data_IF_275674029036
#
_entry.id   IF_275674029036
#
_cell.length_a   1.000
_cell.length_b   1.000
_cell.length_c   1.000
_cell.angle_alpha   90.00
_cell.angle_beta   90.00
_cell.angle_gamma   90.00
#
_symmetry.space_group_name_H-M   'P 1'
#
loop_
_entity.id
_entity.type
_entity.pdbx_description
1 polymer ?
#
# COMPACT_ATOMS: atom_id res chain seq x y z
N UNK A 1 24.36 24.24 52.73
CA UNK A 1 24.58 23.12 52.20
C UNK A 1 23.08 22.84 51.06
N UNK A 2 22.68 23.36 50.32
CA UNK A 2 21.80 23.94 49.52
C UNK A 2 21.41 23.63 48.26
N UNK A 3 22.48 23.12 47.50
CA UNK A 3 22.12 22.90 46.25
C UNK A 3 22.63 21.64 45.51
N UNK A 4 21.61 20.86 45.49
CA UNK A 4 21.65 19.66 44.81
C UNK A 4 20.41 19.07 44.52
N UNK A 5 19.39 19.11 44.82
CA UNK A 5 17.93 18.42 44.66
C UNK A 5 17.14 19.29 43.38
N UNK A 6 17.76 20.37 42.90
CA UNK A 6 16.88 21.17 42.00
C UNK A 6 17.17 20.62 40.15
N UNK A 7 18.53 19.83 40.52
CA UNK A 7 18.90 19.36 38.82
C UNK A 7 18.09 18.12 38.42
N UNK A 8 17.90 17.01 39.47
CA UNK A 8 17.38 15.94 38.85
C UNK A 8 15.92 16.13 38.03
N UNK A 9 14.87 16.62 38.82
CA UNK A 9 13.53 17.24 38.71
C UNK A 9 13.55 16.95 37.07
N UNK A 10 14.76 18.34 36.84
CA UNK A 10 14.63 19.60 35.27
C UNK A 10 14.59 18.19 34.31
N UNK A 11 16.17 16.84 34.63
CA UNK A 11 16.42 16.40 33.95
C UNK A 11 15.53 15.13 33.43
N UNK A 12 14.92 14.48 34.18
CA UNK A 12 13.70 13.80 34.17
C UNK A 12 12.78 14.46 33.16
N UNK A 13 12.16 15.69 33.46
CA UNK A 13 11.16 16.31 32.33
C UNK A 13 11.27 16.55 30.73
N UNK A 14 12.62 16.95 30.64
CA UNK A 14 13.34 17.21 29.53
C UNK A 14 13.35 15.86 28.92
N UNK A 15 13.75 14.86 29.76
CA UNK A 15 14.57 13.76 29.22
C UNK A 15 12.81 12.96 28.62
N UNK A 16 11.77 13.04 29.74
CA UNK A 16 10.77 12.56 28.69
C UNK A 16 9.99 13.31 27.61
N UNK A 17 10.33 15.08 27.64
CA UNK A 17 10.06 15.28 26.06
C UNK A 17 10.55 14.95 25.29
N UNK A 18 11.96 14.81 25.40
CA UNK A 18 12.55 14.10 24.39
C UNK A 18 12.15 12.97 23.89
N UNK A 19 12.06 12.17 24.83
CA UNK A 19 11.68 10.57 24.21
C UNK A 19 10.45 10.54 23.81
N UNK A 20 9.14 11.40 24.11
CA UNK A 20 8.10 11.61 23.00
C UNK A 20 8.00 12.65 22.08
N UNK A 21 9.36 12.96 21.69
CA UNK A 21 9.60 13.58 20.41
C UNK A 21 10.04 12.20 19.53
N UNK A 22 11.04 11.76 20.09
CA UNK A 22 11.83 10.77 19.35
C UNK A 22 10.88 9.32 18.91
N UNK A 23 10.06 8.99 19.82
CA UNK A 23 8.99 7.73 19.81
C UNK A 23 7.79 8.64 18.40
N UNK A 24 7.51 9.87 18.39
CA UNK A 24 6.79 10.63 17.30
C UNK A 24 7.88 10.40 16.28
N UNK A 25 8.82 10.45 16.01
CA UNK A 25 9.26 10.62 14.87
C UNK A 25 9.19 9.01 13.97
N UNK A 26 10.08 8.35 15.11
CA UNK A 26 10.03 6.96 14.79
C UNK A 26 8.85 6.23 14.09
N UNK A 27 7.40 6.77 14.38
CA UNK A 27 6.17 6.91 14.56
C UNK A 27 5.60 7.04 13.02
N UNK A 28 6.19 8.03 12.59
CA UNK A 28 5.99 8.63 11.29
C UNK A 28 6.37 8.22 9.94
N UNK A 29 7.79 7.74 10.73
CA UNK A 29 8.99 7.00 9.23
C UNK A 29 7.80 5.47 9.17
N UNK A 30 7.73 4.79 10.45
CA UNK A 30 7.23 3.81 10.09
C UNK A 30 6.36 3.25 9.22
N UNK A 31 5.36 4.28 9.45
CA UNK A 31 4.06 4.62 9.10
C UNK A 31 3.98 4.96 7.16
N UNK A 32 5.35 6.35 7.00
CA UNK A 32 5.59 6.15 5.48
C UNK A 32 6.22 4.83 5.10
N UNK A 33 6.61 3.86 5.65
CA UNK A 33 7.78 3.25 5.33
C UNK A 33 6.56 1.96 4.93
N UNK A 34 5.57 1.35 5.44
CA UNK A 34 4.49 0.29 5.44
C UNK A 34 3.70 1.14 4.41
N UNK A 35 3.28 2.68 3.91
CA UNK A 35 2.73 2.87 2.89
C UNK A 35 3.15 2.25 1.72
N UNK A 36 4.39 2.99 1.51
CA UNK A 36 5.13 2.72 0.40
C UNK A 36 5.42 1.25 0.31
N UNK A 37 5.48 0.37 0.97
CA UNK A 37 5.75 -1.14 0.65
C UNK A 37 4.16 -1.72 0.42
N UNK A 38 2.95 -1.00 0.78
CA UNK A 38 1.92 -1.27 0.10
C UNK A 38 1.42 -0.79 -1.38
N UNK A 39 2.03 0.42 -1.47
CA UNK A 39 1.83 1.00 -2.91
C UNK A 39 3.14 -0.16 -3.91
N UNK A 40 3.97 -0.85 -3.16
CA UNK A 40 5.04 -1.50 -4.30
C UNK A 40 4.05 -2.86 -4.25
N UNK A 41 3.98 -3.29 -3.23
CA UNK A 41 2.40 -5.11 -3.53
C UNK A 41 1.56 -4.37 -4.14
N UNK A 42 0.81 -3.30 -4.11
CA UNK A 42 -0.43 -3.13 -5.45
C UNK A 42 0.17 -3.20 -6.99
N UNK A 43 1.59 -2.02 -7.07
CA UNK A 43 1.73 -2.10 -8.31
C UNK A 43 2.31 -3.11 -8.73
N UNK A 44 2.85 -4.09 -8.24
CA UNK A 44 3.36 -5.49 -8.40
C UNK A 44 2.07 -6.55 -8.63
N UNK A 45 1.15 -6.34 -8.10
CA UNK A 45 0.11 -7.32 -8.50
C UNK A 45 -0.79 -6.43 -9.54
N UNK A 46 -0.80 -5.43 -10.00
CA UNK A 46 -1.65 -5.13 -10.76
C UNK A 46 -0.65 -5.24 -12.14
N UNK A 47 0.55 -4.92 -12.15
CA UNK A 47 1.71 -5.62 -13.20
C UNK A 47 1.07 -7.27 -13.34
N UNK A 48 1.40 -8.16 -12.34
CA UNK A 48 1.16 -9.39 -12.87
C UNK A 48 -0.15 -9.93 -13.54
N UNK A 49 -1.29 -8.68 -13.11
CA UNK A 49 -2.99 -9.13 -13.27
C UNK A 49 -2.84 -8.68 -15.10
N UNK A 50 -2.50 -7.11 -15.33
CA UNK A 50 -2.81 -6.83 -16.61
C UNK A 50 -1.42 -7.83 -17.54
N UNK A 51 -0.55 -8.16 -17.29
CA UNK A 51 0.26 -9.41 -17.68
C UNK A 51 -0.18 -10.44 -18.10
N UNK A 52 -0.71 -11.70 -17.39
CA UNK A 52 -1.69 -12.24 -17.35
C UNK A 52 -2.78 -12.39 -18.13
N UNK A 53 -3.91 -11.07 -17.81
CA UNK A 53 -4.56 -11.18 -19.33
C UNK A 53 -3.84 -10.84 -20.81
N UNK A 54 -3.05 -11.19 -20.85
CA UNK A 54 -1.87 -11.43 -21.86
C UNK A 54 -1.92 -12.66 -22.67
N UNK A 55 -2.38 -13.49 -21.96
CA UNK A 55 -2.23 -14.98 -22.06
C UNK A 55 -3.48 -16.01 -21.75
N UNK A 56 -3.44 -16.94 -22.13
CA UNK A 56 -4.56 -17.68 -22.57
C UNK A 56 -4.57 -18.94 -21.15
N UNK A 57 -5.53 -18.67 -20.32
CA UNK A 57 -5.34 -18.99 -18.85
C UNK A 57 -6.56 -20.55 -19.56
N UNK A 58 -6.20 -21.33 -19.28
CA UNK A 58 -7.09 -22.47 -19.03
C UNK A 58 -7.37 -23.45 -17.93
N UNK A 59 -6.18 -23.03 -17.30
CA UNK A 59 -5.65 -24.62 -16.21
C UNK A 59 -6.41 -23.92 -14.58
N UNK A 60 -7.48 -24.82 -14.32
CA UNK A 60 -8.71 -24.58 -13.19
C UNK A 60 -7.44 -23.99 -11.95
N UNK A 61 -6.34 -24.44 -11.57
CA UNK A 61 -5.73 -23.94 -10.30
C UNK A 61 -5.18 -22.44 -11.04
N UNK A 62 -4.81 -22.29 -12.08
CA UNK A 62 -4.27 -20.80 -12.38
C UNK A 62 -5.28 -19.75 -12.35
N UNK A 63 -6.45 -20.30 -12.45
CA UNK A 63 -7.72 -19.13 -12.98
C UNK A 63 -8.06 -18.92 -11.23
N UNK A 64 -8.32 -20.30 -10.61
CA UNK A 64 -8.68 -19.56 -8.89
C UNK A 64 -7.02 -18.95 -8.67
N UNK A 65 -5.97 -18.90 -9.08
CA UNK A 65 -5.11 -17.91 -8.37
C UNK A 65 -5.30 -16.86 -8.95
N UNK A 66 -5.51 -16.61 -10.36
CA UNK A 66 -5.40 -15.44 -10.63
C UNK A 66 -6.62 -14.45 -10.15
N UNK A 67 -7.71 -15.34 -9.55
CA UNK A 67 -8.82 -14.91 -9.26
C UNK A 67 -8.26 -14.34 -7.45
N UNK A 68 -7.64 -14.94 -6.97
CA UNK A 68 -7.20 -14.66 -5.28
C UNK A 68 -6.31 -13.30 -5.27
N UNK A 69 -5.47 -13.14 -6.98
CA UNK A 69 -4.80 -11.93 -7.16
C UNK A 69 -5.73 -10.78 -7.36
N UNK A 70 -7.08 -10.88 -7.93
CA UNK A 70 -7.72 -10.10 -8.22
C UNK A 70 -8.39 -9.45 -6.62
N UNK A 71 -8.63 -10.43 -6.32
CA UNK A 71 -9.36 -9.44 -5.15
C UNK A 71 -8.05 -9.02 -3.93
N UNK A 72 -7.18 -9.91 -3.89
CA UNK A 72 -5.65 -8.61 -3.34
C UNK A 72 -5.61 -7.91 -3.65
N UNK A 73 -6.02 -7.31 -5.39
CA UNK A 73 -5.34 -6.02 -5.31
C UNK A 73 -6.72 -5.00 -5.13
N UNK A 74 -7.87 -5.60 -5.12
CA UNK A 74 -8.65 -4.84 -5.00
C UNK A 74 -8.84 -4.37 -3.69
N UNK A 75 -8.73 -5.30 -2.54
CA UNK A 75 -8.59 -5.19 -0.87
C UNK A 75 -7.33 -4.42 -1.27
N UNK A 76 -6.26 -4.28 -1.48
CA UNK A 76 -4.97 -3.69 -1.01
C UNK A 76 -5.42 -2.21 -1.81
N UNK A 77 -5.52 -1.83 -2.87
CA UNK A 77 -6.12 -0.39 -3.59
C UNK A 77 -7.47 0.12 -2.70
N UNK A 78 -8.43 -0.19 -1.84
CA UNK A 78 -8.99 -0.41 -0.41
C UNK A 78 -8.17 0.52 0.46
N UNK A 79 -7.74 -0.65 0.65
CA UNK A 79 -6.31 0.09 1.91
C UNK A 79 -5.86 1.17 1.72
N UNK A 80 -5.13 1.68 0.23
CA UNK A 80 -4.43 2.56 0.38
C UNK A 80 -5.37 3.86 -0.05
N UNK A 81 -6.35 3.47 -0.38
CA UNK A 81 -7.39 5.11 -0.49
C UNK A 81 -8.05 5.05 0.76
N UNK A 82 -8.22 4.35 1.94
CA UNK A 82 -8.18 4.79 3.32
C UNK A 82 -6.87 5.44 3.83
N UNK A 83 -6.26 4.59 3.66
CA UNK A 83 -4.89 5.49 3.87
C UNK A 83 -4.76 6.90 3.63
N UNK A 84 -4.84 6.89 2.56
CA UNK A 84 -4.87 8.32 1.49
C UNK A 84 -5.44 9.51 2.61
N UNK A 85 -6.40 9.10 2.32
CA UNK A 85 -8.07 10.04 2.89
C UNK A 85 -7.72 10.54 4.31
N UNK A 86 -7.20 9.46 5.44
CA UNK A 86 -6.94 9.77 6.59
C UNK A 86 -5.77 11.03 6.49
N UNK A 87 -4.72 10.65 5.41
CA UNK A 87 -3.43 11.59 5.79
C UNK A 87 -4.11 12.88 5.01
N UNK A 88 -5.18 13.23 4.17
CA UNK A 88 -5.42 14.09 3.74
C UNK A 88 -6.87 14.93 4.78
N UNK A 89 -7.29 14.55 5.56
CA UNK A 89 -8.49 14.86 6.81
C UNK A 89 -7.44 14.98 7.83
N UNK A 90 -6.16 15.10 8.26
CA UNK A 90 -5.17 15.44 8.78
C UNK A 90 -4.44 16.53 8.54
N UNK A 91 -4.09 16.59 7.39
CA UNK A 91 -3.76 18.02 6.99
C UNK A 91 -4.79 18.66 7.09
N UNK A 92 -6.34 19.06 6.60
CA UNK A 92 -6.89 19.77 6.71
C UNK A 92 -7.57 20.06 7.79
N UNK A 93 -7.14 19.67 9.14
CA UNK A 93 -7.26 19.62 10.58
C UNK A 93 -6.42 20.71 11.54
N UNK A 94 -5.49 20.34 10.65
CA UNK A 94 -3.94 21.44 11.04
C UNK A 94 -4.14 22.57 10.05
N UNK A 95 -4.40 22.82 9.14
CA UNK A 95 -4.55 24.15 8.20
C UNK A 95 -5.41 25.28 9.01
N UNK A 96 -6.72 25.21 9.37
CA UNK A 96 -7.19 26.37 10.28
C UNK A 96 -6.31 26.38 11.30
N UNK A 97 -5.62 25.65 11.98
CA UNK A 97 -5.09 25.60 13.78
C UNK A 97 -3.95 26.99 13.52
N UNK A 98 -3.21 26.28 12.09
CA UNK A 98 -1.97 27.06 11.94
C UNK A 98 -2.32 28.54 11.46
N UNK A 99 -3.47 29.16 11.25
CA UNK A 99 -3.74 30.46 11.32
C UNK A 99 -4.43 31.25 12.20
N UNK A 100 -4.12 30.43 13.62
CA UNK A 100 -4.77 30.97 14.68
C UNK A 100 -3.60 30.62 15.93
N UNK A 101 -3.71 31.83 16.81
CA UNK A 101 -3.22 31.88 18.17
C UNK A 101 -3.15 31.20 19.31
N UNK A 102 -3.69 30.15 19.28
CA UNK A 102 -4.35 29.51 20.04
C UNK A 102 -3.63 28.58 20.25
N UNK A 103 -3.66 27.80 22.08
CA UNK A 103 -2.57 26.87 22.18
C UNK A 103 -2.68 25.85 21.43
N UNK A 104 -1.15 25.23 21.36
CA UNK A 104 -0.80 24.13 20.68
C UNK A 104 -1.10 22.97 21.35
N UNK A 105 -1.41 22.77 22.50
CA UNK A 105 -2.05 21.57 23.05
C UNK A 105 -3.34 20.59 22.35
N UNK A 106 -4.15 21.79 21.77
CA UNK A 106 -5.05 20.66 21.22
C UNK A 106 -5.23 19.75 19.94
N UNK A 107 -3.81 20.60 19.15
CA UNK A 107 -3.29 19.77 17.57
C UNK A 107 -2.69 18.53 18.33
N UNK A 108 -1.98 18.29 19.82
CA UNK A 108 -1.28 17.03 20.05
C UNK A 108 -2.41 15.56 20.30
N UNK A 109 -3.88 15.74 20.49
CA UNK A 109 -4.76 14.98 20.28
C UNK A 109 -5.01 14.42 18.75
N UNK A 110 -4.86 15.17 17.63
CA UNK A 110 -4.84 14.56 16.74
C UNK A 110 -4.26 14.27 15.26
N UNK A 111 -2.68 14.58 16.06
CA UNK A 111 -1.42 14.00 15.45
C UNK A 111 -1.56 12.74 15.60
N UNK A 112 -2.03 12.14 16.76
CA UNK A 112 -1.84 11.16 17.29
C UNK A 112 -2.87 9.96 16.28
N UNK A 113 -3.27 10.43 15.16
CA UNK A 113 -4.10 9.74 14.13
C UNK A 113 -3.78 8.82 12.68
N UNK A 114 -2.51 9.35 12.77
CA UNK A 114 -1.58 8.68 11.74
C UNK A 114 -1.33 7.51 12.21
N UNK A 115 -0.16 7.65 13.49
CA UNK A 115 -0.18 6.70 14.25
C UNK A 115 -1.67 5.09 14.48
N UNK A 116 -2.99 5.79 14.95
CA UNK A 116 -4.26 5.38 14.63
C UNK A 116 -4.12 4.19 13.38
N UNK A 117 -3.56 4.40 11.95
CA UNK A 117 -3.79 3.76 10.92
C UNK A 117 -3.07 2.51 10.70
N UNK A 118 -2.20 2.76 11.72
CA UNK A 118 -1.01 1.78 12.17
C UNK A 118 -1.04 1.31 13.48
N UNK A 119 -2.02 1.73 14.51
CA UNK A 119 -1.99 1.61 15.70
C UNK A 119 -3.30 1.69 16.45
N UNK A 120 -4.55 1.89 15.85
CA UNK A 120 -5.95 2.23 16.23
C UNK A 120 -6.23 0.82 16.34
N UNK A 121 -5.65 0.18 17.42
CA UNK A 121 -5.69 -0.87 17.96
C UNK A 121 -4.55 -1.94 17.90
N UNK A 122 -3.47 -1.85 18.29
CA UNK A 122 -2.58 -2.55 18.75
C UNK A 122 -2.94 -3.82 19.32
N UNK A 123 -2.78 -4.65 19.06
CA UNK A 123 -1.79 -5.48 18.69
C UNK A 123 -2.31 -6.63 17.11
N UNK A 124 -1.35 -6.51 16.14
CA UNK A 124 -1.25 -7.66 15.06
C UNK A 124 -1.58 -6.99 13.84
N UNK A 125 -2.90 -6.26 13.74
CA UNK A 125 -3.93 -6.17 11.94
C UNK A 125 -3.06 -5.52 10.99
N UNK A 126 -2.02 -4.06 11.23
CA UNK A 126 -1.48 -3.38 10.13
C UNK A 126 -0.48 -3.89 9.64
N UNK A 127 0.49 -4.42 10.15
CA UNK A 127 1.83 -5.08 10.06
C UNK A 127 1.80 -6.33 9.18
N UNK A 128 0.17 -7.09 9.93
CA UNK A 128 0.32 -8.29 9.32
C UNK A 128 -0.59 -8.01 8.11
N UNK A 129 -1.45 -7.16 7.86
CA UNK A 129 -1.93 -6.43 6.30
C UNK A 129 -1.17 -6.26 5.77
N UNK A 130 -0.26 -5.48 5.69
CA UNK A 130 1.17 -5.19 4.62
C UNK A 130 1.86 -6.35 4.49
N UNK A 131 2.15 -7.16 5.31
CA UNK A 131 2.96 -8.67 4.94
C UNK A 131 2.32 -9.72 4.39
N UNK A 132 1.18 -9.89 4.19
CA UNK A 132 -0.47 -10.21 3.81
C UNK A 132 0.05 -9.59 2.46
N UNK A 133 0.01 -8.48 1.42
CA UNK A 133 -0.24 -7.79 0.37
C UNK A 133 1.51 -8.13 0.18
N UNK A 134 2.17 -8.49 0.52
CA UNK A 134 3.23 -8.57 0.00
C UNK A 134 3.71 -10.22 -0.09
N UNK A 135 3.11 -10.80 0.83
CA UNK A 135 3.09 -12.39 0.37
C UNK A 135 2.19 -12.34 -1.15
N UNK A 136 1.33 -11.66 -1.28
CA UNK A 136 0.87 -11.67 -2.47
C UNK A 136 1.62 -11.08 -3.50
N UNK A 137 2.29 -10.24 -3.43
CA UNK A 137 2.75 -9.64 -4.47
C UNK A 137 4.03 -10.56 -4.81
N UNK A 138 4.49 -11.15 -3.93
CA UNK A 138 6.02 -12.46 -4.19
C UNK A 138 4.78 -13.34 -4.78
N UNK A 139 3.81 -13.47 -4.57
CA UNK A 139 2.92 -14.67 -5.14
C UNK A 139 2.56 -14.29 -6.28
N UNK A 140 2.50 -13.29 -6.65
CA UNK A 140 2.05 -12.86 -8.11
C UNK A 140 3.45 -12.80 -9.49
N UNK A 141 4.36 -12.82 -8.71
CA UNK A 141 5.74 -12.77 -9.56
C UNK A 141 5.79 -14.45 -9.98
N UNK A 142 5.52 -15.44 -8.61
CA UNK A 142 5.48 -16.75 -9.33
C UNK A 142 4.37 -17.17 -10.18
N UNK A 143 3.06 -16.81 -9.97
CA UNK A 143 2.22 -16.72 -10.83
C UNK A 143 2.21 -16.55 -11.89
N UNK A 144 3.15 -15.22 -12.34
CA UNK A 144 3.44 -14.95 -14.10
C UNK A 144 4.55 -16.05 -14.27
N UNK A 145 5.48 -16.43 -13.50
CA UNK A 145 6.10 -17.14 -14.15
C UNK A 145 5.92 -18.46 -14.82
N UNK A 146 4.60 -19.04 -13.77
CA UNK A 146 4.01 -19.74 -14.00
C UNK A 146 3.11 -19.88 -15.27
N UNK A 147 2.56 -18.91 -15.35
CA UNK A 147 1.75 -18.42 -16.50
C UNK A 147 2.35 -18.54 -18.01
N UNK A 148 3.99 -17.76 -17.99
CA UNK A 148 4.66 -17.11 -19.39
C UNK A 148 4.94 -18.99 -19.53
N UNK A 149 5.42 -19.83 -18.62
CA UNK A 149 6.07 -21.09 -19.85
C UNK A 149 5.13 -22.07 -19.21
N UNK A 150 3.48 -21.98 -18.99
CA UNK A 150 2.83 -22.52 -19.42
C UNK A 150 1.43 -22.88 -20.11
N UNK A 151 2.04 -20.85 -20.53
CA UNK A 151 0.11 -20.31 -21.26
C UNK A 151 0.74 -20.65 -22.68
N UNK A 152 -0.30 -20.42 -23.27
CA UNK A 152 0.10 -19.56 -24.74
C UNK A 152 -0.39 -18.58 -24.84
N UNK A 153 0.21 -17.47 -25.52
CA UNK A 153 0.18 -16.27 -25.66
C UNK A 153 -1.42 -15.88 -26.14
N UNK A 154 -1.78 -14.93 -25.80
CA UNK A 154 -3.26 -14.26 -26.17
C UNK A 154 -2.76 -14.32 -27.70
N UNK A 155 -3.33 -14.25 -28.57
CA UNK A 155 -3.29 -14.05 -30.09
C UNK A 155 -4.34 -12.65 -30.19
N UNK A 156 -3.50 -11.19 -30.00
CA UNK A 156 -4.61 -10.59 -30.48
C UNK A 156 -4.45 -10.32 -31.99
N UNK A 157 -5.44 -11.25 -32.15
CA UNK A 157 -6.06 -11.03 -33.98
C UNK A 157 -6.24 -9.48 -34.02
N UNK A 158 -4.85 -8.69 -34.40
CA UNK A 158 -5.13 -7.43 -35.15
C UNK A 158 -5.52 -7.68 -36.20
N UNK A 159 -5.56 -8.77 -36.92
CA UNK A 159 -6.31 -9.11 -38.67
C UNK A 159 -7.78 -10.31 -38.01
N UNK A 160 -8.59 -9.90 -38.02
CA UNK A 160 -10.27 -10.06 -38.53
C UNK A 160 -9.18 -11.56 -39.81
N UNK A 161 -9.83 -12.63 -39.55
CA UNK A 161 -9.59 -13.46 -40.36
C UNK A 161 -9.80 -13.13 -42.04
N UNK A 162 -10.85 -12.51 -41.83
CA UNK A 162 -11.19 -11.74 -42.99
C UNK A 162 -10.17 -11.21 -43.78
N UNK A 163 -9.34 -10.10 -43.28
CA UNK A 163 -8.82 -9.47 -43.68
C UNK A 163 -7.00 -10.42 -43.93
N UNK A 164 -7.11 -11.26 -43.46
CA UNK A 164 -5.90 -11.92 -44.01
C UNK A 164 -6.19 -12.83 -44.90
N UNK A 165 -7.31 -12.81 -45.09
CA UNK A 165 -7.65 -13.99 -46.65
C UNK A 165 -7.68 -12.47 -47.83
N UNK A 166 -8.02 -11.63 -47.31
CA UNK A 166 -7.71 -10.26 -48.62
C UNK A 166 -6.60 -9.88 -49.15
N UNK A 167 -5.64 -10.07 -47.55
CA UNK A 167 -3.96 -10.18 -47.88
C UNK A 167 -3.39 -10.91 -48.82
N UNK A 168 -3.95 -12.13 -48.10
CA UNK A 168 -3.43 -13.36 -48.83
C UNK A 168 -3.78 -13.69 -50.43
N UNK A 169 -4.91 -12.93 -51.14
CA UNK A 169 -5.30 -12.84 -51.92
C UNK A 169 -6.10 -14.07 -52.53
N UNK A 170 -6.81 -14.87 -51.20
CA UNK A 170 -7.75 -16.37 -51.78
C UNK A 170 -9.04 -15.47 -51.55
N UNK A 171 -9.62 -14.75 -52.82
CA UNK A 171 -11.15 -14.67 -53.07
C UNK A 171 -10.69 -14.93 -54.31
N UNK A 172 -10.57 -16.19 -54.69
CA UNK A 172 -10.96 -17.41 -56.09
C UNK A 172 -12.50 -16.82 -56.34
N UNK A 173 -13.12 -16.27 -57.26
CA UNK A 173 -13.97 -16.33 -58.03
C UNK A 173 -14.68 -17.36 -58.71
#
# INVERSE_FOLDING_TARGET
>A
MGEIVSSAVIHETVNKIISGLIDKYEQKSSAEEQMERLEMAQIKLEIALETSDKWQITGGPLLRWQKKLKRAAEECDNTLRKCRQRVQEEEEVEQPLRNSSFPRRIAHATKSMISSIFHGNIDEPTRSAVRRFEWFADGANDFLKTVEFGGTPRRYLFFDPLIGHLLAGVLRY
#
